data_IF_527660332738
#
_entry.id   IF_527660332738
#
_cell.length_a   1.000
_cell.length_b   1.000
_cell.length_c   1.000
_cell.angle_alpha   90.00
_cell.angle_beta   90.00
_cell.angle_gamma   90.00
#
_symmetry.space_group_name_H-M   'P 1'
#
loop_
_entity.id
_entity.type
_entity.pdbx_description
1 polymer ?
#
# COMPACT_ATOMS: atom_id res chain seq x y z
N UNK A 1 -21.81 -12.83 3.47
CA UNK A 1 -22.05 -13.38 1.93
C UNK A 1 -20.92 -13.85 1.59
N UNK A 2 -20.73 -14.60 1.12
CA UNK A 2 -20.01 -15.15 0.31
C UNK A 2 -20.62 -15.61 -0.68
N UNK A 3 -19.92 -14.29 -1.62
CA UNK A 3 -19.85 -14.08 -3.33
C UNK A 3 -18.92 -15.31 -3.72
N UNK A 4 -19.13 -16.42 -4.34
CA UNK A 4 -18.31 -17.41 -5.21
C UNK A 4 -17.48 -16.72 -6.35
N UNK A 5 -17.20 -15.58 -6.50
CA UNK A 5 -17.19 -15.08 -7.59
C UNK A 5 -16.23 -13.47 -8.02
N UNK A 6 -15.89 -12.88 -6.55
CA UNK A 6 -15.06 -11.69 -6.10
C UNK A 6 -13.79 -12.44 -5.03
N UNK A 7 -12.67 -12.47 -5.92
CA UNK A 7 -11.29 -12.29 -4.95
C UNK A 7 -10.99 -11.04 -4.68
N UNK A 8 -10.98 -11.17 -3.18
CA UNK A 8 -10.27 -10.29 -2.56
C UNK A 8 -9.02 -10.55 -1.41
N UNK A 9 -8.04 -10.24 -1.17
CA UNK A 9 -7.21 -10.96 -0.16
C UNK A 9 -6.93 -9.44 0.53
N UNK A 10 -6.70 -10.40 1.86
CA UNK A 10 -6.92 -9.24 3.10
C UNK A 10 -5.74 -8.01 2.78
N UNK A 11 -4.41 -8.58 2.40
CA UNK A 11 -3.27 -7.19 1.88
C UNK A 11 -3.26 -6.44 0.65
N UNK A 12 -4.69 -6.71 -0.30
CA UNK A 12 -4.95 -6.02 -1.64
C UNK A 12 -5.90 -4.62 -1.01
N UNK A 13 -6.17 -4.40 0.39
CA UNK A 13 -6.98 -3.50 0.15
C UNK A 13 -6.87 -2.87 1.88
N UNK A 14 -6.65 -1.68 2.03
CA UNK A 14 -6.41 -0.58 3.49
C UNK A 14 -7.58 0.14 3.62
N UNK A 15 -7.74 0.10 4.93
CA UNK A 15 -9.67 1.60 5.16
C UNK A 15 -8.49 2.25 6.78
N UNK A 16 -9.28 3.13 6.21
CA UNK A 16 -8.95 4.24 7.16
C UNK A 16 -9.95 4.38 8.29
N UNK A 17 -11.14 3.11 8.41
CA UNK A 17 -11.87 2.96 9.30
C UNK A 17 -13.34 3.85 9.58
N UNK A 18 -13.19 5.26 8.43
CA UNK A 18 -14.01 6.32 8.30
C UNK A 18 -14.71 6.63 6.91
N UNK A 19 -14.95 5.42 5.71
CA UNK A 19 -15.40 5.54 5.04
C UNK A 19 -14.67 5.45 3.33
N UNK A 20 -13.33 5.10 3.92
CA UNK A 20 -12.29 5.46 2.49
C UNK A 20 -11.46 4.67 2.49
N UNK A 21 -11.36 3.86 1.31
CA UNK A 21 -11.04 2.21 1.16
C UNK A 21 -9.82 2.89 -0.22
N UNK A 22 -8.20 2.44 0.20
CA UNK A 22 -7.08 2.12 -0.78
C UNK A 22 -6.87 1.14 -1.40
N UNK A 23 -6.19 0.95 -2.68
CA UNK A 23 -6.18 -0.51 -3.36
C UNK A 23 -5.25 0.04 -4.68
N UNK A 24 -4.59 -1.05 -4.88
CA UNK A 24 -4.02 -1.14 -6.77
C UNK A 24 -5.08 -1.31 -6.90
N UNK A 25 -4.30 -0.46 -8.54
CA UNK A 25 -4.81 -1.16 -9.99
C UNK A 25 -4.68 -2.08 -10.25
N UNK A 26 -3.40 -2.60 -10.38
CA UNK A 26 -2.36 -3.80 -10.70
C UNK A 26 -3.07 -4.96 -10.08
N UNK A 27 -3.53 -5.14 -8.66
CA UNK A 27 -4.00 -5.99 -7.90
C UNK A 27 -5.55 -6.47 -7.71
N UNK A 28 -6.39 -5.35 -8.29
CA UNK A 28 -8.03 -5.96 -8.08
C UNK A 28 -8.73 -5.58 -9.79
N UNK A 29 -8.14 -5.18 -10.34
CA UNK A 29 -8.22 -5.72 -11.81
C UNK A 29 -7.60 -6.19 -12.72
N UNK A 30 -6.18 -7.32 -11.97
CA UNK A 30 -5.75 -8.27 -12.60
C UNK A 30 -6.59 -9.35 -13.11
N UNK A 31 -6.65 -9.90 -14.48
CA UNK A 31 -7.78 -10.79 -15.02
C UNK A 31 -7.44 -12.34 -14.02
N UNK A 32 -6.74 -12.48 -13.59
CA UNK A 32 -6.15 -13.93 -12.37
C UNK A 32 -7.02 -13.31 -10.89
N UNK A 33 -7.85 -12.28 -10.79
CA UNK A 33 -9.16 -12.02 -9.63
C UNK A 33 -10.50 -12.08 -10.50
N UNK A 34 -10.53 -10.95 -10.78
CA UNK A 34 -11.73 -10.14 -11.16
C UNK A 34 -11.81 -9.82 -12.37
N UNK A 35 -11.39 -10.44 -13.77
CA UNK A 35 -11.32 -10.46 -14.62
C UNK A 35 -12.56 -9.81 -15.75
N UNK A 36 -13.19 -10.34 -15.09
CA UNK A 36 -14.84 -10.05 -15.11
C UNK A 36 -15.50 -9.04 -15.25
N UNK A 37 -14.77 -8.29 -13.96
CA UNK A 37 -15.43 -6.75 -13.50
C UNK A 37 -14.54 -5.43 -13.94
N UNK A 38 -15.25 -4.86 -14.37
CA UNK A 38 -14.23 -3.33 -14.48
C UNK A 38 -14.10 -2.34 -12.97
N UNK A 39 -13.28 -1.10 -13.33
CA UNK A 39 -13.26 -0.70 -11.74
C UNK A 39 -14.33 -0.11 -11.52
N UNK A 40 -15.41 0.15 -12.16
CA UNK A 40 -16.63 0.83 -11.33
C UNK A 40 -17.46 -0.06 -10.74
N UNK A 41 -17.52 -1.56 -11.20
CA UNK A 41 -18.16 -2.52 -10.53
C UNK A 41 -17.43 -3.52 -9.93
N UNK A 42 -16.26 -3.26 -9.71
CA UNK A 42 -15.31 -3.47 -8.34
C UNK A 42 -15.70 -2.44 -7.24
N UNK A 43 -15.67 -0.92 -7.74
CA UNK A 43 -15.81 0.04 -6.87
C UNK A 43 -17.25 0.02 -5.87
N UNK A 44 -18.31 -0.05 -6.86
CA UNK A 44 -19.61 -0.26 -5.96
C UNK A 44 -19.66 -1.59 -5.49
N UNK A 45 -19.08 -2.45 -5.86
CA UNK A 45 -19.38 -4.30 -5.17
C UNK A 45 -18.56 -3.66 -3.79
N UNK A 46 -17.59 -3.03 -3.53
CA UNK A 46 -16.16 -3.07 -2.19
C UNK A 46 -17.24 -1.98 -1.25
N UNK A 47 -17.63 -0.92 -2.06
CA UNK A 47 -18.63 0.31 -1.36
C UNK A 47 -19.67 -0.30 -0.89
N UNK A 48 -20.45 -1.25 -1.54
CA UNK A 48 -21.84 -2.03 -0.85
C UNK A 48 -21.13 -3.14 0.25
N UNK A 49 -20.11 -4.01 0.46
CA UNK A 49 -19.71 -4.97 1.21
C UNK A 49 -19.21 -4.05 2.83
N UNK A 50 -18.85 -2.87 2.17
CA UNK A 50 -17.70 -2.36 3.52
C UNK A 50 -18.21 -1.15 4.31
N UNK A 51 -19.45 -0.73 3.48
CA UNK A 51 -19.92 0.79 3.42
C UNK A 51 -19.51 1.62 3.19
N UNK A 52 -18.55 1.77 2.00
CA UNK A 52 -17.54 3.09 2.44
C UNK A 52 -18.06 4.36 1.34
N UNK A 53 -18.15 5.52 1.80
CA UNK A 53 -18.10 6.60 0.73
C UNK A 53 -17.10 6.60 -0.74
N UNK A 54 -15.86 5.74 -0.64
CA UNK A 54 -14.63 6.52 -1.63
C UNK A 54 -13.76 4.72 -1.53
N UNK A 55 -13.63 4.53 -2.54
CA UNK A 55 -12.07 3.84 -3.09
C UNK A 55 -11.44 4.51 -3.55
N UNK A 56 -10.05 4.81 -3.01
CA UNK A 56 -8.53 5.40 -3.95
C UNK A 56 -7.94 4.29 -4.43
N UNK A 57 -7.55 4.59 -5.72
CA UNK A 57 -6.79 3.63 -6.47
C UNK A 57 -5.33 3.95 -7.39
N UNK A 58 -4.16 3.30 -6.21
CA UNK A 58 -3.01 3.57 -6.50
C UNK A 58 -2.71 2.97 -8.05
N UNK A 59 -2.50 3.56 -8.93
CA UNK A 59 -1.99 2.82 -10.27
C UNK A 59 -0.99 2.46 -10.66
N UNK A 60 -0.09 3.28 -9.32
CA UNK A 60 1.61 2.97 -9.65
C UNK A 60 2.11 2.83 -8.24
N UNK A 61 3.21 2.13 -8.40
CA UNK A 61 3.86 1.26 -7.57
C UNK A 61 4.52 -0.24 -7.70
N UNK A 62 5.38 -0.57 -7.08
CA UNK A 62 6.38 -1.69 -7.60
C UNK A 62 7.16 -2.28 -6.64
N UNK A 63 7.18 -3.76 -6.05
CA UNK A 63 8.09 -3.94 -5.96
C UNK A 63 9.03 -5.44 -6.28
N UNK A 64 10.08 -5.77 -6.93
CA UNK A 64 10.78 -6.75 -7.43
C UNK A 64 10.88 -7.85 -6.63
N UNK A 65 10.51 -9.37 -6.90
CA UNK A 65 9.58 -10.35 -6.17
C UNK A 65 8.63 -10.07 -5.34
N UNK A 66 7.99 -9.15 -5.56
CA UNK A 66 6.16 -9.31 -4.72
C UNK A 66 5.50 -10.41 -6.50
N UNK A 67 5.15 -11.30 -5.77
CA UNK A 67 4.12 -12.16 -6.43
C UNK A 67 2.77 -11.93 -6.30
N UNK A 68 2.28 -10.83 -5.54
CA UNK A 68 0.85 -10.26 -5.49
C UNK A 68 0.24 -9.59 -6.22
N UNK A 69 0.67 -8.97 -7.01
CA UNK A 69 0.31 -7.85 -8.17
C UNK A 69 0.07 -6.80 -7.49
N UNK A 70 1.05 -6.26 -6.77
CA UNK A 70 1.35 -5.00 -6.31
C UNK A 70 0.63 -4.91 -4.46
N UNK A 71 0.25 -5.60 -3.80
CA UNK A 71 -0.57 -5.32 -3.15
C UNK A 71 -1.01 -4.02 -2.43
N UNK A 72 -1.72 -3.51 -1.83
CA UNK A 72 -1.68 -2.01 -1.19
C UNK A 72 -0.83 -2.28 0.60
N UNK A 73 -0.94 -2.84 1.19
CA UNK A 73 -0.01 -3.30 2.40
C UNK A 73 1.45 -3.60 2.31
N UNK A 74 2.04 -3.43 1.07
CA UNK A 74 3.28 -3.57 0.84
C UNK A 74 3.84 -2.29 0.76
N UNK A 75 2.99 -1.36 -0.01
CA UNK A 75 3.16 -0.32 -0.82
C UNK A 75 2.99 0.90 0.25
N UNK A 76 2.01 0.98 0.45
CA UNK A 76 1.10 2.29 1.23
C UNK A 76 -0.21 2.15 2.09
N UNK A 77 -0.38 2.76 3.49
CA UNK A 77 -0.49 1.78 4.66
C UNK A 77 -1.66 3.42 5.05
N UNK A 78 -2.92 3.47 6.04
CA UNK A 78 -2.97 4.66 6.88
C UNK A 78 -2.58 4.24 7.95
N UNK A 79 -2.45 5.28 8.33
CA UNK A 79 -1.68 5.55 10.14
C UNK A 79 -3.14 6.00 11.12
N UNK A 80 -3.99 7.11 9.71
CA UNK A 80 -4.83 7.73 10.59
C UNK A 80 -5.99 7.80 9.52
N UNK A 81 -7.18 8.48 9.40
CA UNK A 81 -7.73 8.38 8.56
C UNK A 81 -7.37 9.99 7.73
N UNK A 82 -6.35 10.98 8.01
CA UNK A 82 -5.33 11.89 7.30
C UNK A 82 -4.46 11.59 6.87
N UNK A 83 -3.65 10.59 7.36
CA UNK A 83 -2.19 10.22 7.33
C UNK A 83 -2.17 8.97 6.70
N UNK A 84 -0.97 8.74 5.46
CA UNK A 84 -0.48 7.68 4.76
C UNK A 84 0.70 7.31 5.12
N UNK A 85 1.53 6.30 5.44
CA UNK A 85 2.54 5.99 5.41
C UNK A 85 3.14 5.28 4.37
N UNK A 86 4.35 5.51 3.37
CA UNK A 86 4.48 4.59 2.00
C UNK A 86 5.90 4.69 1.86
N UNK A 87 6.54 3.61 1.33
CA UNK A 87 7.27 3.22 0.72
C UNK A 87 8.12 4.36 -0.15
N UNK A 88 9.43 4.85 -0.15
CA UNK A 88 9.85 5.73 -0.94
C UNK A 88 11.44 5.20 -1.26
N UNK A 89 11.12 4.90 -2.60
CA UNK A 89 12.61 4.94 -3.09
C UNK A 89 13.67 6.32 -3.52
N UNK A 90 14.52 6.61 -2.98
CA UNK A 90 15.35 8.00 -3.14
C UNK A 90 16.87 7.73 -3.87
N UNK A 91 17.15 6.57 -4.53
CA UNK A 91 18.12 6.18 -5.22
C UNK A 91 17.72 5.75 -6.62
N UNK A 92 18.13 6.88 -7.48
CA UNK A 92 17.80 6.67 -8.80
C UNK A 92 18.01 5.66 -9.60
N UNK A 93 18.72 5.30 -9.49
CA UNK A 93 19.54 4.11 -10.17
C UNK A 93 19.34 2.67 -9.46
N UNK A 94 18.32 2.43 -8.67
CA UNK A 94 17.07 1.47 -8.24
C UNK A 94 16.72 1.36 -9.14
N UNK A 95 15.86 -0.05 -9.62
CA UNK A 95 14.81 -0.39 -10.32
C UNK A 95 13.00 -0.22 -9.85
N UNK A 96 12.88 0.70 -8.80
CA UNK A 96 11.84 0.76 -8.08
C UNK A 96 11.97 2.06 -8.08
N UNK A 97 12.76 3.40 -8.44
CA UNK A 97 12.63 4.23 -8.35
C UNK A 97 11.84 4.95 -8.99
N UNK A 98 11.48 4.74 -10.44
CA UNK A 98 10.65 5.02 -11.73
C UNK A 98 8.76 5.20 -11.08
N UNK A 99 8.75 3.70 -10.37
CA UNK A 99 7.33 3.12 -10.32
C UNK A 99 6.99 3.75 -8.94
N UNK A 100 7.76 3.41 -7.76
CA UNK A 100 8.03 4.62 -6.48
C UNK A 100 7.54 5.97 -6.06
N UNK A 101 8.25 6.70 -7.38
CA UNK A 101 8.40 7.99 -7.65
C UNK A 101 6.97 8.73 -8.55
N UNK A 102 6.08 7.54 -9.15
CA UNK A 102 5.04 8.28 -9.69
C UNK A 102 3.98 7.73 -9.10
N UNK A 103 3.94 7.00 -7.83
CA UNK A 103 3.20 6.30 -6.71
C UNK A 103 3.34 7.58 -6.06
N UNK A 104 4.54 8.18 -5.75
CA UNK A 104 4.24 8.99 -4.64
C UNK A 104 3.62 10.58 -4.91
N UNK A 105 3.80 10.76 -6.33
CA UNK A 105 3.45 11.64 -6.68
C UNK A 105 1.59 11.52 -6.96
N UNK A 106 1.28 10.43 -7.25
CA UNK A 106 -0.20 10.12 -7.11
C UNK A 106 -0.72 9.92 -5.76
N UNK A 107 -0.16 9.90 -4.80
CA UNK A 107 -0.29 9.81 -3.35
C UNK A 107 -1.11 11.59 -2.86
N UNK A 108 0.14 12.03 -3.56
CA UNK A 108 -0.03 13.66 -3.30
C UNK A 108 -0.83 14.41 -3.84
N UNK A 109 -1.48 13.90 -4.81
CA UNK A 109 -3.15 14.26 -5.59
C UNK A 109 -4.27 13.82 -4.70
N UNK A 110 -3.85 12.59 -3.60
CA UNK A 110 -5.22 12.42 -3.07
C UNK A 110 -5.84 13.51 -1.87
N UNK A 111 -7.04 13.63 -1.71
CA UNK A 111 -7.85 14.02 -0.81
C UNK A 111 -8.48 13.20 0.66
N UNK A 112 -8.15 13.78 1.46
CA UNK A 112 -9.68 13.42 2.68
C UNK A 112 -10.86 13.54 2.53
N UNK A 113 -11.72 13.03 2.65
CA UNK A 113 -13.31 13.22 2.82
C UNK A 113 -13.74 14.87 3.10
N UNK A 114 -12.46 15.62 3.76
CA UNK A 114 -12.87 16.88 3.90
C UNK A 114 -11.97 17.92 2.92
N UNK A 115 -11.37 17.09 1.99
CA UNK A 115 -11.34 17.86 1.17
C UNK A 115 -9.46 18.37 0.94
N UNK A 116 -8.65 18.12 2.18
CA UNK A 116 -7.73 18.54 2.57
C UNK A 116 -6.64 17.25 1.85
N UNK A 117 -5.34 17.61 1.70
CA UNK A 117 -3.95 16.85 1.32
C UNK A 117 -4.32 15.70 2.55
N UNK A 118 -3.48 14.40 2.18
CA UNK A 118 -3.04 13.76 3.24
C UNK A 118 -1.45 13.93 3.84
N UNK A 119 -1.45 13.94 4.82
CA UNK A 119 -0.06 14.03 5.16
C UNK A 119 0.75 12.48 4.92
N UNK A 120 1.40 12.66 4.13
CA UNK A 120 2.25 11.51 3.71
C UNK A 120 4.04 11.38 4.34
N UNK A 121 3.80 9.86 5.11
CA UNK A 121 5.53 9.83 5.56
C UNK A 121 6.00 8.58 4.93
N UNK A 122 7.19 9.00 4.24
CA UNK A 122 7.85 8.37 4.13
C UNK A 122 8.99 7.17 4.55
N UNK A 123 8.61 5.77 4.76
CA UNK A 123 8.94 5.12 4.88
C UNK A 123 10.67 4.44 4.27
N UNK A 124 11.52 4.69 4.17
CA UNK A 124 12.87 4.04 3.80
C UNK A 124 12.23 3.01 2.88
N UNK A 125 13.10 2.84 1.80
CA UNK A 125 13.76 1.32 0.94
C UNK A 125 14.42 1.02 1.97
N UNK A 126 13.83 -0.74 1.80
CA UNK A 126 15.23 -1.83 2.41
C UNK A 126 16.45 -1.76 1.55
N UNK A 127 17.53 -1.90 1.67
CA UNK A 127 18.53 -2.18 1.09
C UNK A 127 18.53 -3.32 0.34
N UNK A 128 18.68 -4.01 -0.60
CA UNK A 128 18.65 -5.14 -1.63
C UNK A 128 19.12 -6.25 -0.48
N UNK A 129 17.87 -7.55 -0.62
CA UNK A 129 17.72 -8.56 -0.23
C UNK A 129 17.66 -9.74 -1.43
N UNK A 130 18.38 -10.70 -1.14
CA UNK A 130 18.35 -11.77 -2.15
C UNK A 130 18.39 -12.74 -1.70
N UNK A 131 17.76 -13.94 -2.17
CA UNK A 131 17.54 -15.40 -2.07
C UNK A 131 17.80 -15.91 -3.68
N UNK A 132 18.53 -17.06 -3.77
CA UNK A 132 18.91 -17.50 -4.76
C UNK A 132 18.92 -16.71 -5.97
N UNK A 133 19.45 -15.84 -6.33
CA UNK A 133 19.92 -14.59 -7.00
C UNK A 133 18.56 -14.31 -7.52
N UNK A 134 17.55 -13.62 -6.44
CA UNK A 134 16.14 -13.37 -6.73
C UNK A 134 16.11 -12.10 -5.43
N UNK A 135 15.66 -11.02 -6.20
CA UNK A 135 15.42 -10.31 -4.99
C UNK A 135 14.15 -10.33 -4.26
N UNK A 136 14.08 -10.04 -3.09
CA UNK A 136 12.93 -10.67 -2.05
C UNK A 136 12.11 -9.06 -2.39
N UNK A 137 10.92 -8.54 -2.14
CA UNK A 137 9.99 -7.54 -1.99
C UNK A 137 10.22 -7.25 -0.13
N UNK A 138 11.65 -6.67 0.21
CA UNK A 138 11.14 -6.38 1.57
C UNK A 138 11.01 -4.61 1.47
N UNK A 139 10.04 -4.38 2.49
CA UNK A 139 9.31 -3.13 2.52
C UNK A 139 9.09 -3.09 3.91
N UNK A 140 9.35 -1.93 4.45
CA UNK A 140 9.08 -1.29 5.86
C UNK A 140 7.51 -1.45 6.04
N UNK A 141 6.19 -1.10 4.94
CA UNK A 141 5.37 -0.37 4.29
C UNK A 141 4.44 -1.49 4.89
N UNK A 142 4.81 -3.09 5.29
CA UNK A 142 4.05 -4.12 5.69
C UNK A 142 3.86 -4.06 7.51
N UNK A 143 3.30 -3.18 8.11
CA UNK A 143 3.27 -3.37 9.54
C UNK A 143 2.06 -3.43 10.00
N UNK A 144 1.62 -3.70 11.27
CA UNK A 144 0.20 -4.06 11.87
C UNK A 144 0.28 -2.95 12.79
N UNK A 145 -0.44 -1.89 12.77
CA UNK A 145 -1.27 -1.20 13.78
C UNK A 145 -2.07 -1.95 14.91
N UNK A 146 -1.44 -2.05 15.87
CA UNK A 146 -2.42 -2.20 17.17
C UNK A 146 -2.71 -1.42 17.96
N UNK A 147 -3.71 -1.67 19.30
CA UNK A 147 -4.50 -0.55 20.54
C UNK A 147 -3.05 0.41 20.93
N UNK A 148 -1.70 -0.35 21.47
CA UNK A 148 -1.00 0.38 22.33
C UNK A 148 0.49 0.04 21.64
N UNK A 149 0.47 -0.36 20.31
CA UNK A 149 2.03 -0.67 19.39
C UNK A 149 1.95 -0.84 18.16
N UNK A 150 2.62 -0.61 17.34
CA UNK A 150 3.12 -0.55 16.10
C UNK A 150 4.04 -1.81 15.53
N UNK A 151 3.82 -3.27 15.23
CA UNK A 151 4.34 -3.87 15.00
C UNK A 151 5.48 -3.83 13.17
N UNK A 152 6.23 -3.54 13.25
CA UNK A 152 7.11 -3.54 11.69
C UNK A 152 8.46 -4.03 11.64
N UNK A 153 8.31 -5.00 10.27
CA UNK A 153 9.73 -5.59 9.73
C UNK A 153 10.71 -5.35 9.78
N UNK A 154 11.79 -5.55 10.65
CA UNK A 154 13.11 -5.08 10.38
C UNK A 154 13.88 -6.11 9.67
N UNK A 155 15.11 -5.58 8.73
CA UNK A 155 15.91 -6.21 7.83
C UNK A 155 16.90 -6.46 8.55
N UNK A 156 17.72 -6.50 9.61
CA UNK A 156 19.30 -6.36 9.81
C UNK A 156 20.26 -5.28 9.58
N UNK A 157 19.14 -3.79 8.70
CA UNK A 157 19.85 -2.81 8.56
C UNK A 157 19.82 -1.39 9.13
N UNK A 158 20.30 -1.73 10.28
CA UNK A 158 20.50 -0.39 11.45
C UNK A 158 20.23 1.10 10.98
N UNK A 159 20.37 1.07 10.09
CA UNK A 159 20.22 2.77 9.45
C UNK A 159 18.79 2.72 9.38
N UNK A 160 18.04 1.66 7.92
CA UNK A 160 16.56 1.96 7.58
C UNK A 160 15.58 1.64 8.92
N UNK A 161 16.39 0.68 9.63
CA UNK A 161 15.65 -0.03 10.52
C UNK A 161 14.89 0.69 11.23
N UNK A 162 16.11 1.96 11.84
CA UNK A 162 15.95 2.97 12.88
C UNK A 162 15.25 3.98 12.43
N UNK A 163 15.35 4.31 10.99
CA UNK A 163 14.45 5.01 10.06
C UNK A 163 13.32 4.96 10.37
N UNK A 164 12.83 3.59 9.66
CA UNK A 164 11.43 2.95 9.71
C UNK A 164 10.88 3.17 10.98
N UNK A 165 11.60 2.76 12.17
CA UNK A 165 11.09 2.95 13.52
C UNK A 165 10.48 4.81 14.02
N UNK A 166 11.77 5.49 13.40
CA UNK A 166 11.11 6.96 13.74
C UNK A 166 9.89 7.59 12.84
N UNK A 167 9.89 6.97 11.89
CA UNK A 167 8.73 7.43 10.48
C UNK A 167 7.38 7.16 11.63
N UNK A 168 7.43 5.59 11.86
CA UNK A 168 6.23 5.25 12.35
C UNK A 168 6.05 5.30 13.57
N UNK A 169 6.68 6.08 14.30
CA UNK A 169 6.44 6.85 15.91
C UNK A 169 5.79 8.20 15.88
N UNK A 170 5.51 8.46 14.46
CA UNK A 170 5.11 10.04 13.84
C UNK A 170 3.71 9.77 13.89
N UNK A 171 3.22 8.50 13.22
CA UNK A 171 1.95 7.95 12.64
C UNK A 171 0.86 7.87 13.43
#
# INVERSE_FOLDING_TARGET
TNRLGFVLEGGSIESDGMGTLLTTSECLLSPNRNGQMNRVEIEEYLRSVFHLERVLWLDHGYLAGDDTDSHIDTLARFCSPNTIAYVQCTDVRDEHYGELHKMEEQLKTFRTLDGEPYRLLALPMADRIEEDGERLPATYANFLIMNDAVLYPTYGQPENDARAKEVLHEA
#
